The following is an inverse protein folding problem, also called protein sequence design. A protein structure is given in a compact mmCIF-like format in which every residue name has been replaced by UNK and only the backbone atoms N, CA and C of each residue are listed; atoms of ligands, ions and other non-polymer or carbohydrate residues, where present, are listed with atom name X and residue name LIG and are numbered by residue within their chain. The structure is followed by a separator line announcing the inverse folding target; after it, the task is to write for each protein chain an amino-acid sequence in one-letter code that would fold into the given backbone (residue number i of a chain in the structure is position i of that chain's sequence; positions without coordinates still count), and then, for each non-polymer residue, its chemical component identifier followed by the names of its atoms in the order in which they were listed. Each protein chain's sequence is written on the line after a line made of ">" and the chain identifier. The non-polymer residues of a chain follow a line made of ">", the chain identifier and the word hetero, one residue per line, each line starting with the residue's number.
data_IF_232786578944
#
_entry.id   IF_232786578944
#
_cell.length_a   1.000
_cell.length_b   1.000
_cell.length_c   1.000
_cell.angle_alpha   90.00
_cell.angle_beta   90.00
_cell.angle_gamma   90.00
#
_symmetry.space_group_name_H-M   'P 1'
#
loop_
_entity.id
_entity.type
_entity.pdbx_description
1 polymer ?
#
# COMPACT_ATOMS: atom_id res chain seq x y z
N UNK A 1 -8.28 30.18 17.66
CA UNK A 1 -8.63 28.85 18.23
C UNK A 1 -8.43 27.90 17.26
N UNK A 2 -7.83 26.68 17.80
CA UNK A 2 -7.10 26.00 16.92
C UNK A 2 -8.10 24.35 16.91
N UNK A 3 -8.47 25.28 15.48
CA UNK A 3 -9.23 23.71 14.72
C UNK A 3 -8.62 22.28 14.80
N UNK A 4 -9.66 21.62 15.57
CA UNK A 4 -8.58 20.20 15.92
C UNK A 4 -9.68 19.09 14.75
N UNK A 5 -8.99 18.89 13.94
CA UNK A 5 -9.43 18.34 12.55
C UNK A 5 -8.97 16.64 13.11
N UNK A 6 -9.88 15.67 13.25
CA UNK A 6 -9.34 14.51 13.18
C UNK A 6 -8.16 13.92 12.37
N UNK A 7 -7.56 12.91 12.74
CA UNK A 7 -6.34 12.40 11.51
C UNK A 7 -7.30 10.94 11.24
N UNK A 8 -7.03 11.10 9.91
CA UNK A 8 -7.51 9.75 9.12
C UNK A 8 -6.01 8.71 8.41
N UNK A 9 -6.19 8.14 9.47
CA UNK A 9 -5.11 6.84 8.65
C UNK A 9 -5.11 5.58 8.18
N UNK A 10 -4.80 4.93 7.29
CA UNK A 10 -4.75 3.85 7.17
C UNK A 10 -3.81 2.81 7.37
N UNK A 11 -3.52 1.94 8.25
CA UNK A 11 -2.47 0.61 7.97
C UNK A 11 -3.03 -0.31 7.83
N UNK A 12 -1.73 -0.97 6.86
CA UNK A 12 -1.44 -1.88 6.10
C UNK A 12 -0.39 -2.79 6.66
N UNK A 13 -0.87 -4.29 6.37
CA UNK A 13 0.60 -5.27 6.79
C UNK A 13 0.21 -6.53 6.00
N UNK A 14 1.31 -7.35 6.05
CA UNK A 14 1.21 -8.68 5.09
C UNK A 14 1.03 -8.73 4.01
N UNK A 15 1.35 -7.50 3.01
CA UNK A 15 0.89 -6.86 1.40
C UNK A 15 1.95 -8.31 0.67
N UNK A 16 2.71 -8.51 1.32
CA UNK A 16 3.63 -9.90 0.72
C UNK A 16 3.60 -9.67 -1.06
N UNK A 17 4.35 -8.53 -1.44
CA UNK A 17 4.51 -8.02 -2.52
C UNK A 17 5.23 -8.76 -3.15
N UNK A 18 5.34 -8.82 -4.49
CA UNK A 18 6.55 -9.73 -5.19
C UNK A 18 7.47 -8.91 -6.40
N UNK A 19 7.90 -8.88 -6.60
CA UNK A 19 9.17 -8.48 -7.89
C UNK A 19 8.06 -8.73 -9.20
N UNK A 20 7.85 -10.05 -9.29
CA UNK A 20 7.11 -10.46 -10.48
C UNK A 20 5.81 -10.49 -10.22
N UNK A 21 5.46 -10.07 -11.49
CA UNK A 21 3.61 -9.84 -11.58
C UNK A 21 3.10 -11.38 -11.96
N UNK A 22 3.96 -12.32 -12.37
CA UNK A 22 3.24 -13.80 -12.71
C UNK A 22 3.74 -14.35 -11.87
N UNK A 23 4.51 -14.28 -11.01
CA UNK A 23 4.99 -15.47 -9.99
C UNK A 23 4.58 -15.65 -8.90
N UNK A 24 3.50 -14.61 -8.40
CA UNK A 24 3.09 -14.83 -7.11
C UNK A 24 1.30 -15.21 -7.03
N UNK A 25 0.92 -16.33 -6.98
CA UNK A 25 -0.24 -16.67 -6.21
C UNK A 25 -0.37 -17.04 -4.98
N UNK A 26 -1.32 -16.44 -3.70
CA UNK A 26 -1.24 -17.05 -2.90
C UNK A 26 -2.40 -17.56 -2.72
N UNK A 27 -2.69 -19.06 -2.61
CA UNK A 27 -3.87 -19.81 -2.83
C UNK A 27 -5.04 -19.28 -4.17
N UNK A 28 -4.40 -18.91 -4.94
CA UNK A 28 -4.73 -18.92 -6.40
C UNK A 28 -5.05 -17.20 -6.90
N UNK A 29 -4.85 -16.18 -5.53
CA UNK A 29 -5.04 -15.12 -5.96
C UNK A 29 -3.55 -14.09 -5.70
N UNK A 30 -3.70 -13.12 -6.61
CA UNK A 30 -2.78 -12.49 -6.96
C UNK A 30 -2.67 -11.28 -5.76
N UNK A 31 -1.62 -11.37 -4.60
CA UNK A 31 -1.21 -9.85 -3.93
C UNK A 31 -1.11 -8.71 -4.63
N UNK A 32 -0.32 -8.86 -5.84
CA UNK A 32 -0.32 -7.50 -5.93
C UNK A 32 -1.66 -6.98 -6.67
N UNK A 33 -2.36 -8.08 -7.09
CA UNK A 33 -3.80 -7.44 -7.58
C UNK A 33 -4.96 -7.08 -6.61
N UNK A 34 -4.72 -7.72 -5.27
CA UNK A 34 -5.22 -6.98 -4.36
C UNK A 34 -4.98 -5.66 -3.70
N UNK A 35 -3.66 -5.49 -3.46
CA UNK A 35 -3.00 -4.81 -3.20
C UNK A 35 -3.47 -3.76 -3.96
N UNK A 36 -3.34 -3.48 -5.38
CA UNK A 36 -3.33 -2.26 -6.39
C UNK A 36 -5.20 -1.76 -6.25
N UNK A 37 -6.08 -2.75 -5.97
CA UNK A 37 -7.56 -2.48 -5.79
C UNK A 37 -7.77 -2.18 -4.07
N UNK A 38 -6.74 -2.30 -3.12
CA UNK A 38 -7.19 -1.27 -2.26
C UNK A 38 -5.94 -0.19 -2.50
N UNK A 39 -5.49 0.10 -3.34
CA UNK A 39 -4.22 1.73 -3.63
C UNK A 39 -5.74 2.44 -4.10
N UNK A 40 -6.19 2.14 -5.13
CA UNK A 40 -7.58 2.37 -5.66
C UNK A 40 -8.61 2.70 -4.91
N UNK A 41 -8.93 2.34 -4.10
CA UNK A 41 -10.04 2.21 -2.88
C UNK A 41 -9.58 3.42 -2.00
N UNK A 42 -8.72 3.52 -1.47
CA UNK A 42 -7.32 4.50 -0.82
C UNK A 42 -7.99 5.72 -1.75
N UNK A 43 -7.50 6.01 -2.48
CA UNK A 43 -7.67 7.05 -3.61
C UNK A 43 -8.89 7.70 -3.82
N UNK A 44 -10.28 6.91 -3.52
CA UNK A 44 -11.19 7.48 -3.49
C UNK A 44 -12.32 7.68 -2.25
N UNK A 45 -11.15 7.94 -1.16
CA UNK A 45 -11.51 8.28 0.25
C UNK A 45 -12.24 9.49 -0.07
N UNK A 46 -13.14 9.89 1.14
CA UNK A 46 -13.17 11.49 1.25
C UNK A 46 -13.30 11.70 2.78
N UNK A 47 -12.87 12.28 3.79
CA UNK A 47 -12.04 12.71 3.03
C UNK A 47 -10.17 11.91 2.66
N UNK A 48 -9.68 12.54 2.30
CA UNK A 48 -8.29 11.63 1.78
C UNK A 48 -7.38 11.64 3.30
N UNK A 49 -6.74 10.25 3.19
CA UNK A 49 -6.10 10.15 4.31
C UNK A 49 -5.13 10.89 4.79
N UNK A 50 -4.32 11.06 5.27
CA UNK A 50 -3.78 11.93 6.53
C UNK A 50 -2.02 10.85 5.93
N UNK A 51 -2.26 9.68 6.56
CA UNK A 51 -0.74 8.78 6.21
C UNK A 51 -1.47 7.40 5.88
N UNK A 52 -0.51 6.63 5.11
CA UNK A 52 -0.55 5.44 5.21
C UNK A 52 0.69 4.32 5.99
N UNK A 53 0.32 3.83 6.76
CA UNK A 53 1.47 2.60 7.69
C UNK A 53 1.65 1.20 7.35
N UNK A 54 2.63 0.99 6.62
CA UNK A 54 2.99 -0.02 6.17
C UNK A 54 3.94 -1.09 7.10
N UNK A 55 3.24 -1.81 8.03
CA UNK A 55 4.02 -1.85 9.28
C UNK A 55 4.48 -3.22 9.44
N UNK A 56 4.10 -4.42 8.05
CA UNK A 56 5.38 -5.90 8.42
C UNK A 56 4.70 -6.47 6.94
N UNK A 57 5.53 -7.52 6.32
CA UNK A 57 5.66 -8.13 5.24
C UNK A 57 5.25 -7.49 4.33
N UNK A 58 5.65 -6.25 3.91
CA UNK A 58 5.33 -5.42 2.66
C UNK A 58 5.76 -6.13 1.62
N UNK A 59 7.02 -6.52 1.54
CA UNK A 59 7.43 -7.09 0.18
C UNK A 59 8.14 -8.57 0.97
N UNK A 60 7.70 -9.65 0.08
CA UNK A 60 7.95 -11.39 0.56
C UNK A 60 9.29 -11.66 0.27
N UNK A 61 9.74 -11.25 -0.86
CA UNK A 61 11.32 -12.23 -1.27
C UNK A 61 12.09 -10.91 -1.15
N UNK A 62 12.03 -9.53 -0.21
CA UNK A 62 12.98 -8.33 0.32
C UNK A 62 14.11 -8.65 -0.67
N UNK A 63 13.38 -8.27 -2.19
CA UNK A 63 14.58 -7.88 -3.31
C UNK A 63 14.26 -6.07 -3.61
N UNK A 64 15.32 -5.73 -3.77
CA UNK A 64 15.08 -4.38 -4.43
C UNK A 64 14.50 -3.97 -5.58
N UNK A 65 14.30 -4.69 -6.34
CA UNK A 65 13.30 -4.97 -7.65
C UNK A 65 11.72 -4.70 -7.03
N UNK A 66 11.27 -5.76 -6.00
CA UNK A 66 9.91 -5.49 -5.28
C UNK A 66 9.94 -4.18 -4.40
N UNK A 67 10.77 -3.72 -3.86
CA UNK A 67 10.90 -2.45 -3.25
C UNK A 67 10.55 -1.35 -4.25
N UNK A 68 11.43 -1.33 -4.95
CA UNK A 68 11.13 -0.33 -6.19
C UNK A 68 9.79 -0.19 -6.73
N UNK A 69 9.46 -1.56 -6.90
CA UNK A 69 7.89 -1.85 -7.67
C UNK A 69 6.91 -1.38 -6.23
N UNK A 70 6.84 -1.93 -5.14
CA UNK A 70 6.11 -0.68 -3.87
C UNK A 70 6.24 0.51 -4.22
N UNK A 71 7.25 1.33 -3.86
CA UNK A 71 7.28 2.77 -4.07
C UNK A 71 6.85 3.10 -5.74
N UNK A 72 6.76 2.87 -6.78
CA UNK A 72 5.96 2.98 -7.88
C UNK A 72 4.60 2.68 -7.94
N UNK A 73 4.08 1.60 -7.38
CA UNK A 73 2.74 1.52 -6.49
C UNK A 73 2.04 2.51 -5.64
N UNK A 74 2.99 2.86 -4.66
CA UNK A 74 2.27 3.72 -3.47
C UNK A 74 2.55 5.39 -3.86
N UNK A 75 3.05 5.79 -4.86
CA UNK A 75 3.74 7.19 -5.71
C UNK A 75 2.84 7.96 -5.05
N UNK A 76 1.89 7.45 -6.34
CA UNK A 76 0.35 8.18 -6.60
C UNK A 76 -0.80 9.03 -6.06
N UNK A 77 -0.47 8.06 -4.78
CA UNK A 77 -0.91 8.59 -3.47
C UNK A 77 -0.75 9.81 -3.24
N UNK A 78 0.26 10.30 -3.22
CA UNK A 78 0.61 11.62 -2.71
C UNK A 78 0.53 11.90 -1.39
N UNK A 79 0.41 10.48 -0.52
CA UNK A 79 0.22 10.96 0.75
C UNK A 79 1.62 10.48 1.66
N UNK A 80 2.04 10.62 2.66
CA UNK A 80 3.18 10.24 3.99
C UNK A 80 2.63 8.94 4.13
N UNK A 81 3.53 7.92 3.99
CA UNK A 81 3.93 6.43 3.82
C UNK A 81 4.98 6.28 5.46
N UNK A 82 4.82 5.49 5.72
CA UNK A 82 5.72 4.96 6.99
C UNK A 82 5.87 3.26 7.03
#
# INVERSE_FOLDING_TARGET
>A
MISKSPITVTQMTDTHLFTDLTLGKTYGVSGQTSFLKLLEKLGQLQPQLDALLLTRGVVKDESLGAYQCLVSLISPLNIPNY
#
